data_IF_613157018746
#
_entry.id   IF_613157018746
#
_cell.length_a   1.000
_cell.length_b   1.000
_cell.length_c   1.000
_cell.angle_alpha   90.00
_cell.angle_beta   90.00
_cell.angle_gamma   90.00
#
_symmetry.space_group_name_H-M   'P 1'
#
loop_
_entity.id
_entity.type
_entity.pdbx_description
1 polymer ?
#
# COMPACT_ATOMS: atom_id res chain seq x y z
N UNK A 1 40.97 29.05 -35.93
CA UNK A 1 39.54 28.63 -35.74
C UNK A 1 39.66 27.08 -35.37
N UNK A 2 39.82 26.08 -34.11
CA UNK A 2 39.79 24.98 -33.94
C UNK A 2 38.36 23.96 -34.46
N UNK A 3 38.33 23.78 -35.62
CA UNK A 3 36.90 23.84 -35.59
C UNK A 3 36.03 22.65 -35.52
N UNK A 4 36.94 21.64 -34.71
CA UNK A 4 36.22 20.57 -34.45
C UNK A 4 37.07 20.13 -32.68
N UNK A 5 35.74 20.14 -31.74
CA UNK A 5 35.70 19.50 -30.49
C UNK A 5 36.50 18.46 -30.04
N UNK A 6 37.37 17.92 -29.16
CA UNK A 6 38.65 16.71 -29.13
C UNK A 6 37.09 15.95 -28.23
N UNK A 7 37.33 14.68 -28.17
CA UNK A 7 36.32 13.72 -27.15
C UNK A 7 36.54 13.92 -25.98
N UNK A 8 37.73 15.12 -25.30
CA UNK A 8 38.04 15.40 -23.73
C UNK A 8 36.79 16.60 -24.13
N UNK A 9 36.90 17.47 -24.38
CA UNK A 9 36.01 18.95 -24.37
C UNK A 9 34.71 18.32 -24.79
N UNK A 10 34.37 17.60 -25.60
CA UNK A 10 32.26 16.88 -25.51
C UNK A 10 32.18 16.52 -24.20
N UNK A 11 33.51 15.48 -23.94
CA UNK A 11 32.75 14.98 -22.49
C UNK A 11 32.70 16.02 -21.14
N UNK A 12 33.62 17.07 -20.89
CA UNK A 12 33.56 17.58 -19.96
C UNK A 12 32.23 18.58 -20.34
N UNK A 13 32.03 19.03 -21.59
CA UNK A 13 30.64 19.65 -21.57
C UNK A 13 29.49 18.81 -21.56
N UNK A 14 29.32 17.61 -21.85
CA UNK A 14 28.34 16.94 -21.32
C UNK A 14 28.22 16.75 -19.66
N UNK A 15 29.33 16.79 -19.32
CA UNK A 15 29.45 16.16 -17.81
C UNK A 15 29.27 17.78 -16.75
N UNK A 16 29.55 18.94 -17.38
CA UNK A 16 28.92 20.24 -16.98
C UNK A 16 27.44 20.43 -17.34
N UNK A 17 26.75 19.99 -18.30
CA UNK A 17 25.53 20.05 -18.10
C UNK A 17 24.83 19.38 -17.48
N UNK A 18 25.47 17.78 -17.08
CA UNK A 18 24.61 17.07 -16.25
C UNK A 18 24.36 17.84 -14.77
N UNK A 19 25.86 18.72 -14.44
CA UNK A 19 25.60 19.14 -13.51
C UNK A 19 24.82 20.42 -13.04
N UNK A 20 24.95 20.79 -13.85
CA UNK A 20 24.18 22.30 -14.17
C UNK A 20 22.63 21.59 -14.16
N UNK A 21 22.42 20.69 -14.86
CA UNK A 21 21.05 20.05 -14.83
C UNK A 21 20.45 19.44 -13.50
N UNK A 22 21.66 18.58 -12.59
CA UNK A 22 20.91 18.35 -11.25
C UNK A 22 20.98 19.65 -10.70
N UNK A 23 21.79 20.37 -10.60
CA UNK A 23 21.66 21.47 -9.56
C UNK A 23 20.73 22.57 -9.57
N UNK A 24 19.94 22.55 -10.88
CA UNK A 24 18.73 23.10 -11.44
C UNK A 24 17.06 21.93 -10.65
N UNK A 25 17.69 20.83 -10.51
CA UNK A 25 16.68 19.63 -10.01
C UNK A 25 16.03 19.07 -11.01
N UNK A 26 16.57 19.12 -12.48
CA UNK A 26 16.35 18.65 -13.80
C UNK A 26 16.91 16.92 -13.88
N UNK A 27 16.30 16.30 -13.00
CA UNK A 27 16.92 14.89 -12.71
C UNK A 27 16.72 13.95 -13.78
N UNK A 28 15.80 14.32 -14.71
CA UNK A 28 16.58 12.85 -16.36
C UNK A 28 17.33 13.82 -17.26
N UNK A 29 17.16 15.28 -17.16
CA UNK A 29 18.12 16.16 -17.92
C UNK A 29 19.31 15.82 -17.66
N UNK A 30 19.70 15.47 -16.40
CA UNK A 30 21.06 15.08 -15.84
C UNK A 30 21.80 13.85 -16.16
N UNK A 31 20.62 13.15 -15.87
CA UNK A 31 21.10 11.28 -16.65
C UNK A 31 21.04 11.47 -17.66
N UNK A 32 20.21 11.75 -18.81
CA UNK A 32 21.00 11.96 -20.30
C UNK A 32 22.24 12.39 -20.43
N UNK A 33 22.32 13.85 -19.70
CA UNK A 33 24.11 14.39 -20.33
C UNK A 33 24.86 12.96 -19.40
N UNK A 34 24.75 12.26 -18.46
CA UNK A 34 26.25 11.73 -17.81
C UNK A 34 25.82 10.72 -18.75
N UNK A 35 25.02 10.31 -19.14
CA UNK A 35 24.89 8.96 -20.23
C UNK A 35 25.79 9.14 -21.51
N UNK A 36 25.09 10.17 -22.17
CA UNK A 36 26.14 11.10 -23.33
C UNK A 36 27.39 10.77 -22.79
N UNK A 37 27.71 11.52 -21.83
CA UNK A 37 29.36 11.56 -21.19
C UNK A 37 29.92 10.23 -21.51
N UNK A 38 29.70 9.16 -20.89
CA UNK A 38 29.91 8.26 -20.36
C UNK A 38 29.82 7.46 -22.06
N UNK A 39 29.41 7.71 -23.12
CA UNK A 39 29.03 7.29 -24.25
C UNK A 39 30.43 7.74 -25.38
N UNK A 40 30.26 9.23 -24.56
CA UNK A 40 31.72 9.70 -25.50
C UNK A 40 33.03 9.21 -25.03
N UNK A 41 33.05 8.85 -23.91
CA UNK A 41 34.21 8.47 -22.82
C UNK A 41 34.64 6.91 -23.35
N UNK A 42 33.72 5.90 -23.85
CA UNK A 42 34.00 4.39 -24.22
C UNK A 42 34.40 5.02 -25.37
N UNK A 43 33.84 5.35 -26.36
CA UNK A 43 34.05 5.01 -27.80
C UNK A 43 35.44 6.40 -28.07
N UNK A 44 36.03 7.04 -27.20
CA UNK A 44 37.13 7.79 -27.28
C UNK A 44 38.46 6.95 -27.68
N UNK A 45 39.40 7.33 -28.56
CA UNK A 45 40.54 6.83 -28.70
C UNK A 45 41.79 6.84 -27.78
N UNK A 46 41.37 8.11 -26.97
CA UNK A 46 42.28 8.41 -25.72
C UNK A 46 42.21 7.52 -24.47
N UNK A 47 43.03 6.77 -24.10
CA UNK A 47 42.93 5.51 -23.11
C UNK A 47 42.60 5.95 -21.74
N UNK A 48 43.11 7.64 -21.17
CA UNK A 48 43.01 7.98 -19.50
C UNK A 48 41.58 8.23 -19.75
N UNK A 49 40.58 8.75 -21.07
CA UNK A 49 39.12 9.44 -21.08
C UNK A 49 38.19 8.23 -21.07
N UNK A 50 38.96 6.80 -21.77
CA UNK A 50 38.21 5.70 -21.36
C UNK A 50 38.29 4.91 -20.04
N UNK A 51 39.25 5.28 -19.23
CA UNK A 51 38.97 4.97 -17.90
C UNK A 51 37.86 5.89 -16.74
N UNK A 52 38.10 7.12 -17.73
CA UNK A 52 36.77 7.83 -16.87
C UNK A 52 35.35 7.58 -17.57
N UNK A 53 35.23 6.92 -18.37
CA UNK A 53 34.08 6.52 -18.72
C UNK A 53 33.10 5.95 -17.91
N UNK A 54 33.49 4.70 -16.60
CA UNK A 54 33.14 4.33 -15.58
C UNK A 54 32.26 6.10 -14.68
N UNK A 55 33.64 6.73 -14.23
CA UNK A 55 32.58 7.70 -13.71
C UNK A 55 31.13 8.15 -13.80
N UNK A 56 31.13 8.41 -15.42
CA UNK A 56 30.00 9.08 -15.76
C UNK A 56 28.24 8.54 -15.86
N UNK A 57 28.68 7.12 -16.06
CA UNK A 57 27.92 5.74 -15.82
C UNK A 57 27.45 5.80 -14.41
N UNK A 58 28.36 5.68 -13.55
CA UNK A 58 28.14 6.02 -11.97
C UNK A 58 27.62 6.95 -11.63
N UNK A 59 27.38 8.06 -12.35
CA UNK A 59 26.42 9.36 -12.03
C UNK A 59 25.00 9.01 -12.78
N UNK A 60 24.97 8.86 -14.14
CA UNK A 60 23.59 8.12 -14.44
C UNK A 60 22.67 7.20 -13.99
N UNK A 61 23.57 6.15 -13.64
CA UNK A 61 22.87 5.02 -12.79
C UNK A 61 22.42 5.49 -11.68
N UNK A 62 23.31 6.15 -10.41
CA UNK A 62 23.40 6.72 -9.29
C UNK A 62 21.99 8.13 -9.12
N UNK A 63 22.02 8.71 -9.99
CA UNK A 63 20.74 9.50 -9.98
C UNK A 63 19.24 8.99 -10.94
N UNK A 64 19.71 8.00 -11.70
CA UNK A 64 18.52 7.26 -12.05
C UNK A 64 17.83 6.28 -10.62
N UNK A 65 18.80 5.53 -9.64
CA UNK A 65 17.86 5.07 -8.79
C UNK A 65 17.25 5.89 -7.36
N UNK A 66 18.16 6.96 -7.68
CA UNK A 66 17.46 8.42 -6.22
C UNK A 66 16.27 9.01 -7.55
N UNK A 67 15.70 8.89 -8.59
CA UNK A 67 14.71 9.06 -8.91
C UNK A 67 13.83 8.01 -8.74
N UNK A 68 13.80 6.60 -9.13
CA UNK A 68 12.94 5.89 -9.52
C UNK A 68 12.94 5.21 -8.15
N UNK A 69 13.71 5.44 -7.21
CA UNK A 69 13.61 4.71 -5.56
C UNK A 69 13.44 3.15 -5.77
N UNK A 70 13.71 2.14 -6.89
CA UNK A 70 13.87 0.91 -6.49
C UNK A 70 14.94 -0.02 -6.49
N UNK A 71 14.85 -0.91 -5.92
CA UNK A 71 16.06 -1.79 -5.34
C UNK A 71 16.77 -2.27 -6.49
N UNK A 72 16.39 -2.68 -7.55
CA UNK A 72 17.00 -2.85 -8.99
C UNK A 72 18.13 -1.84 -9.82
N UNK A 73 17.53 -0.83 -10.19
CA UNK A 73 18.46 0.80 -9.89
C UNK A 73 19.60 1.41 -8.75
N UNK A 74 18.62 0.60 -7.23
CA UNK A 74 19.81 0.86 -6.47
C UNK A 74 21.18 0.07 -6.55
N UNK A 75 20.78 -1.32 -7.16
CA UNK A 75 21.50 -2.58 -7.29
C UNK A 75 22.77 -2.14 -8.54
N UNK A 76 21.90 -1.74 -9.86
CA UNK A 76 22.79 -1.33 -10.80
C UNK A 76 23.56 -0.50 -10.59
N UNK A 77 23.38 0.71 -9.84
CA UNK A 77 23.91 1.83 -9.26
C UNK A 77 25.40 1.28 -8.37
N UNK A 78 25.02 0.60 -7.24
CA UNK A 78 26.37 -0.23 -6.97
C UNK A 78 27.24 -0.56 -7.76
N UNK A 79 26.90 -1.61 -8.63
CA UNK A 79 27.38 -2.41 -9.44
C UNK A 79 28.44 -1.04 -10.14
N UNK A 80 27.85 -0.20 -10.51
CA UNK A 80 28.86 0.76 -11.06
C UNK A 80 29.71 1.35 -10.78
N UNK A 81 29.45 1.76 -9.30
CA UNK A 81 30.03 2.80 -8.69
C UNK A 81 31.29 1.66 -7.86
N UNK A 82 31.00 0.15 -8.06
CA UNK A 82 32.08 -1.12 -7.30
C UNK A 82 33.07 -1.16 -8.09
N UNK A 83 33.06 -0.88 -9.37
CA UNK A 83 34.21 -1.04 -10.53
C UNK A 83 35.14 0.12 -10.05
N UNK A 84 35.05 1.29 -9.55
CA UNK A 84 36.19 2.64 -9.55
C UNK A 84 36.63 2.22 -8.20
N UNK A 85 37.59 2.67 -7.88
CA UNK A 85 39.17 2.58 -6.95
C UNK A 85 38.25 3.18 -5.65
N UNK A 86 38.14 2.68 -4.70
CA UNK A 86 37.66 3.03 -3.59
C UNK A 86 37.79 4.77 -3.02
N UNK A 87 39.01 5.45 -3.42
CA UNK A 87 39.00 6.69 -3.20
C UNK A 87 38.69 7.97 -4.27
N UNK A 88 38.14 7.38 -5.24
CA UNK A 88 37.25 8.41 -6.14
C UNK A 88 36.26 8.88 -5.53
N UNK A 89 36.49 10.72 -5.72
CA UNK A 89 35.55 10.84 -4.96
C UNK A 89 34.81 11.38 -5.60
N UNK A 90 32.73 11.82 -5.51
CA UNK A 90 32.02 11.72 -5.88
C UNK A 90 31.33 13.81 -5.65
N UNK A 91 31.25 14.16 -6.20
CA UNK A 91 30.20 16.12 -6.09
C UNK A 91 28.89 15.39 -6.23
N UNK A 92 28.07 15.15 -5.10
CA UNK A 92 26.79 14.99 -5.11
C UNK A 92 26.12 16.05 -4.75
N UNK A 93 26.35 17.08 -4.73
CA UNK A 93 25.78 18.32 -4.40
C UNK A 93 25.68 18.07 -2.73
N UNK A 94 26.50 17.62 -2.03
CA UNK A 94 26.25 17.55 -0.61
C UNK A 94 27.47 18.03 0.15
N UNK A 95 27.05 18.88 1.27
CA UNK A 95 28.43 19.36 2.39
C UNK A 95 29.92 18.94 1.86
N UNK A 96 30.08 17.35 1.59
CA UNK A 96 31.26 17.02 1.68
C UNK A 96 31.17 16.16 0.41
N UNK A 97 32.53 15.55 -0.24
CA UNK A 97 31.83 14.99 -1.35
C UNK A 97 32.24 13.25 -0.77
N UNK A 98 31.65 12.50 -1.25
CA UNK A 98 31.72 11.18 -1.49
C UNK A 98 32.68 9.92 -1.69
N UNK A 99 33.45 9.48 -1.08
CA UNK A 99 33.91 8.06 -1.86
C UNK A 99 33.59 7.51 -2.67
N UNK A 100 33.54 7.02 -3.55
CA UNK A 100 33.08 5.30 -4.02
C UNK A 100 33.11 4.47 -3.45
N UNK A 101 33.82 3.89 -2.45
CA UNK A 101 33.80 2.74 -1.41
C UNK A 101 32.62 3.30 -0.48
N UNK A 102 32.69 4.66 0.28
CA UNK A 102 31.57 4.72 0.61
C UNK A 102 29.96 4.68 0.04
N UNK A 103 29.72 5.20 -1.08
CA UNK A 103 28.75 5.29 -1.91
C UNK A 103 28.39 3.72 -2.13
N UNK A 104 29.39 3.24 -2.21
CA UNK A 104 28.89 1.61 -3.06
C UNK A 104 27.89 1.15 -1.87
N UNK A 105 28.71 1.34 -0.91
CA UNK A 105 27.90 0.37 0.36
C UNK A 105 26.90 0.75 1.13
N UNK A 106 26.56 2.37 0.95
CA UNK A 106 25.32 2.86 0.73
C UNK A 106 24.43 2.35 -0.30
N UNK A 107 24.97 2.29 -1.77
CA UNK A 107 23.92 1.97 -2.32
C UNK A 107 23.37 0.66 -2.25
N UNK A 108 23.97 -0.50 -2.15
CA UNK A 108 24.32 -2.10 -1.61
C UNK A 108 23.17 -1.80 -0.26
N UNK A 109 22.77 -1.34 0.56
CA UNK A 109 22.55 -0.94 1.45
C UNK A 109 20.93 -0.45 1.27
N UNK A 110 21.13 0.47 0.20
CA UNK A 110 19.58 1.24 -0.16
C UNK A 110 19.06 -0.09 -0.97
N UNK A 111 19.71 -0.78 -1.88
CA UNK A 111 19.22 -1.56 -2.57
C UNK A 111 18.57 -3.05 -1.98
N UNK A 112 18.66 -3.28 -0.47
CA UNK A 112 18.07 -4.10 -0.03
C UNK A 112 16.38 -3.38 0.70
N UNK A 113 17.12 -2.29 1.15
CA UNK A 113 15.36 -1.58 1.72
C UNK A 113 14.40 -1.46 0.61
N UNK A 114 15.09 -0.97 -0.25
CA UNK A 114 13.88 -0.61 -1.71
C UNK A 114 13.52 -1.83 -2.56
N UNK A 115 14.34 -3.02 -2.15
CA UNK A 115 14.08 -4.33 -2.45
C UNK A 115 12.72 -5.10 -1.67
N UNK A 116 12.80 -4.84 -0.51
CA UNK A 116 11.98 -5.08 0.55
C UNK A 116 10.47 -4.91 0.03
N UNK A 117 9.50 -6.05 0.36
CA UNK A 117 7.93 -5.35 0.02
C UNK A 117 7.35 -4.34 0.96
N UNK A 118 7.13 -3.08 0.35
CA UNK A 118 6.60 -2.43 0.93
C UNK A 118 5.33 -2.71 2.11
N UNK A 119 5.45 -2.70 3.40
CA UNK A 119 4.65 -3.32 4.58
C UNK A 119 3.18 -2.26 4.74
N UNK A 120 2.15 -2.78 4.34
CA UNK A 120 1.00 -1.92 4.62
C UNK A 120 -0.01 -2.88 5.97
N UNK A 121 0.57 -1.94 7.28
CA UNK A 121 0.47 -1.95 8.68
C UNK A 121 -1.25 -2.58 8.89
N UNK A 122 -1.95 -2.23 7.81
CA UNK A 122 -3.11 -2.79 8.47
C UNK A 122 -3.96 -3.92 7.96
N UNK A 123 -2.85 -5.22 7.14
CA UNK A 123 -3.37 -5.74 6.04
C UNK A 123 -2.10 -6.54 6.49
N UNK A 124 -1.45 -7.48 7.38
CA UNK A 124 -0.39 -7.76 7.46
C UNK A 124 -0.19 -9.69 7.15
N UNK A 125 -1.89 -10.32 7.16
CA UNK A 125 -1.63 -11.99 7.05
C UNK A 125 -1.71 -11.90 5.21
N UNK A 126 -1.95 -10.43 4.71
CA UNK A 126 -1.35 -10.86 2.83
C UNK A 126 0.03 -11.21 2.75
N UNK A 127 0.97 -10.94 3.72
CA UNK A 127 2.03 -10.85 3.45
C UNK A 127 2.73 -12.71 4.08
N UNK A 128 3.51 -13.61 2.90
CA UNK A 128 4.33 -14.52 3.49
C UNK A 128 4.74 -14.76 4.03
N UNK A 129 5.43 -15.54 5.16
CA UNK A 129 5.85 -16.04 6.14
C UNK A 129 7.44 -16.34 5.45
N UNK A 130 7.89 -16.12 4.26
CA UNK A 130 9.45 -15.75 3.25
C UNK A 130 9.50 -14.50 3.56
N UNK A 131 7.97 -13.33 3.34
CA UNK A 131 8.56 -11.78 3.34
C UNK A 131 8.97 -12.02 4.85
N UNK A 132 8.24 -12.36 5.51
CA UNK A 132 9.09 -12.12 7.07
C UNK A 132 10.60 -12.50 7.26
N UNK A 133 10.66 -13.54 6.66
CA UNK A 133 12.28 -13.87 6.62
C UNK A 133 13.34 -13.11 6.11
N UNK A 134 12.66 -12.38 4.87
CA UNK A 134 13.63 -11.60 4.35
C UNK A 134 14.01 -10.09 5.21
N UNK A 135 12.68 -9.52 5.62
CA UNK A 135 13.06 -8.36 7.03
C UNK A 135 14.03 -8.87 7.56
N UNK A 136 14.10 -10.08 8.16
CA UNK A 136 14.84 -10.95 9.38
C UNK A 136 16.24 -10.84 9.13
N UNK A 137 16.08 -11.02 7.87
CA UNK A 137 17.84 -11.10 7.17
C UNK A 137 18.23 -10.11 7.30
N UNK A 138 17.46 -8.92 6.51
CA UNK A 138 17.97 -7.33 6.16
C UNK A 138 18.08 -7.08 7.21
N UNK A 139 17.27 -7.38 8.34
CA UNK A 139 17.38 -6.73 9.66
C UNK A 139 18.85 -6.89 10.41
N UNK A 140 19.38 -8.49 10.02
CA UNK A 140 20.71 -8.83 10.80
C UNK A 140 21.83 -8.20 10.29
N UNK A 141 21.70 -7.67 8.68
CA UNK A 141 22.83 -7.13 8.05
C UNK A 141 23.13 -5.65 8.56
N UNK A 142 21.98 -4.76 8.56
CA UNK A 142 22.34 -3.56 9.09
C UNK A 142 21.99 -3.59 10.61
N UNK A 143 21.70 -4.33 11.52
CA UNK A 143 22.50 -4.54 12.82
C UNK A 143 23.64 -4.76 13.09
N UNK A 144 24.23 -5.88 12.37
CA UNK A 144 25.40 -5.88 12.34
C UNK A 144 26.96 -4.40 12.20
N UNK A 145 25.91 -3.58 11.29
CA UNK A 145 26.55 -2.40 10.93
C UNK A 145 26.59 -1.36 12.12
N UNK A 146 25.80 -1.19 13.20
CA UNK A 146 26.17 -0.85 14.89
C UNK A 146 24.85 0.76 14.03
N UNK A 147 25.74 1.77 14.85
CA UNK A 147 25.26 3.24 14.57
C UNK A 147 25.79 3.85 13.79
N UNK A 148 26.13 3.08 12.59
CA UNK A 148 26.48 4.32 11.43
C UNK A 148 25.21 4.81 10.41
N UNK A 149 25.86 5.29 9.36
CA UNK A 149 24.32 6.30 8.97
C UNK A 149 24.93 6.10 7.68
N UNK A 150 24.17 6.40 6.42
CA UNK A 150 24.15 6.55 5.24
C UNK A 150 24.78 8.05 4.83
N UNK A 151 25.93 7.90 3.72
CA UNK A 151 26.71 9.19 3.96
C UNK A 151 25.81 10.07 3.07
N UNK A 152 24.85 9.33 2.47
CA UNK A 152 24.35 10.10 1.05
C UNK A 152 22.58 10.57 2.11
N UNK A 153 22.72 10.69 3.47
CA UNK A 153 21.40 10.63 4.10
C UNK A 153 20.36 11.50 3.80
N UNK A 154 20.62 13.07 3.33
CA UNK A 154 19.82 13.65 2.85
C UNK A 154 19.57 13.80 1.57
N UNK A 155 20.08 12.82 0.54
CA UNK A 155 19.84 12.37 -0.59
C UNK A 155 18.50 11.69 -0.60
N UNK A 156 18.78 10.79 0.31
CA UNK A 156 17.58 9.30 0.76
C UNK A 156 16.37 9.89 1.57
N UNK A 157 16.51 10.83 2.14
CA UNK A 157 15.66 11.51 3.54
C UNK A 157 15.74 10.41 4.30
N UNK A 158 16.58 9.69 4.71
CA UNK A 158 16.80 8.18 5.60
C UNK A 158 17.95 9.24 6.91
N UNK A 159 17.40 9.23 7.53
CA UNK A 159 18.82 9.87 9.00
C UNK A 159 18.69 9.03 10.06
N UNK A 160 18.05 7.89 9.96
CA UNK A 160 18.30 6.93 11.19
C UNK A 160 19.56 6.62 11.21
N UNK A 161 20.12 5.64 12.20
CA UNK A 161 21.28 4.59 12.45
C UNK A 161 20.25 3.55 11.78
N UNK A 162 21.59 2.81 11.19
CA UNK A 162 21.41 1.33 10.61
C UNK A 162 21.00 0.38 11.76
N UNK A 163 21.49 -0.03 12.66
CA UNK A 163 20.77 -0.66 13.77
C UNK A 163 19.43 -0.06 14.06
N UNK A 164 19.04 1.44 14.07
CA UNK A 164 17.77 1.36 14.08
C UNK A 164 16.42 1.26 13.02
N UNK A 165 17.30 1.10 11.92
CA UNK A 165 16.79 0.75 10.79
C UNK A 165 16.37 -0.85 10.85
N UNK A 166 17.42 -1.48 11.69
CA UNK A 166 17.25 -3.40 11.73
C UNK A 166 16.47 -3.37 12.82
N UNK A 167 16.32 -2.77 13.66
CA UNK A 167 15.61 -3.15 14.70
C UNK A 167 13.82 -2.61 14.17
N UNK A 168 13.63 -2.08 13.48
CA UNK A 168 11.95 -1.69 12.32
C UNK A 168 12.11 -2.98 11.74
N UNK A 169 13.19 -3.36 10.81
CA UNK A 169 12.93 -4.61 9.89
C UNK A 169 13.00 -6.10 10.92
N UNK A 170 13.08 -6.19 12.21
CA UNK A 170 12.89 -7.35 13.19
C UNK A 170 11.59 -7.45 13.47
N UNK A 171 11.05 -6.00 14.16
CA UNK A 171 9.83 -5.72 14.20
C UNK A 171 8.56 -6.01 13.22
N UNK A 172 9.10 -5.64 12.19
CA UNK A 172 8.46 -5.56 10.90
C UNK A 172 8.11 -7.73 10.42
N UNK A 173 9.05 -8.17 10.76
CA UNK A 173 9.30 -9.34 10.38
C UNK A 173 8.48 -10.45 11.18
N UNK A 174 8.50 -10.08 13.18
CA UNK A 174 7.89 -10.86 13.92
C UNK A 174 5.89 -9.97 14.17
N UNK A 175 5.74 -8.73 12.82
CA UNK A 175 4.46 -8.46 12.92
C UNK A 175 3.89 -9.05 11.70
N UNK A 176 4.99 -9.98 10.91
CA UNK A 176 4.12 -10.55 10.05
C UNK A 176 3.93 -11.65 10.43
N UNK A 177 4.95 -12.56 11.20
CA UNK A 177 4.83 -13.58 11.78
C UNK A 177 3.58 -13.79 12.87
N UNK A 178 3.52 -12.70 13.67
CA UNK A 178 2.53 -12.71 14.40
C UNK A 178 0.51 -13.13 14.01
N UNK A 179 0.82 -12.16 12.77
CA UNK A 179 -0.48 -11.98 12.26
C UNK A 179 -0.90 -13.74 11.33
N UNK A 180 -0.26 -14.42 11.27
CA UNK A 180 -0.48 -15.67 10.74
C UNK A 180 -1.13 -16.65 11.81
N UNK A 181 -0.73 -16.32 12.77
CA UNK A 181 -1.04 -17.46 14.10
C UNK A 181 -2.25 -16.70 15.24
N UNK A 182 -2.75 -15.32 14.85
CA UNK A 182 -4.00 -14.62 15.10
C UNK A 182 -5.07 -15.68 15.50
N UNK A 183 -5.43 -16.13 14.89
CA UNK A 183 -6.66 -16.99 14.51
C UNK A 183 -6.65 -18.43 14.95
N UNK A 184 -5.45 -19.13 14.74
CA UNK A 184 -4.54 -20.40 15.93
C UNK A 184 -4.74 -20.52 17.07
N UNK A 185 -3.65 -19.36 17.48
CA UNK A 185 -3.41 -19.21 18.84
C UNK A 185 -3.31 -17.38 19.26
N UNK A 186 -4.42 -16.55 19.66
CA UNK A 186 -4.25 -15.48 20.50
C UNK A 186 -3.11 -15.39 21.32
N UNK A 187 -2.65 -16.14 22.07
CA UNK A 187 -1.78 -15.91 23.20
C UNK A 187 0.04 -16.28 22.52
N UNK A 188 -0.45 -17.04 21.51
CA UNK A 188 1.45 -16.72 20.67
C UNK A 188 1.47 -15.92 19.84
N UNK A 189 0.23 -15.43 19.48
CA UNK A 189 0.52 -13.99 18.63
C UNK A 189 1.02 -12.54 19.76
N UNK A 190 0.32 -12.54 20.61
CA UNK A 190 0.54 -11.58 21.43
C UNK A 190 2.10 -12.10 22.15
N UNK A 191 2.54 -13.25 22.49
CA UNK A 191 4.21 -13.18 22.52
C UNK A 191 4.81 -12.46 21.52
N UNK A 192 4.67 -12.90 20.29
CA UNK A 192 5.49 -12.73 18.92
C UNK A 192 5.10 -10.76 18.91
N UNK A 193 3.90 -9.94 19.04
CA UNK A 193 4.10 -8.90 19.04
C UNK A 193 4.95 -8.16 20.32
N UNK A 194 4.93 -9.04 21.20
CA UNK A 194 5.68 -8.34 22.28
C UNK A 194 7.16 -8.12 22.42
N UNK A 195 7.63 -9.06 21.32
CA UNK A 195 8.98 -9.33 21.21
C UNK A 195 8.99 -8.36 19.63
N UNK A 196 7.91 -7.92 18.63
CA UNK A 196 7.88 -7.13 17.78
C UNK A 196 7.87 -5.42 18.62
N UNK A 197 7.41 -5.53 19.48
CA UNK A 197 7.61 -4.15 20.62
C UNK A 197 8.50 -4.00 21.66
N UNK A 198 9.69 -4.71 21.85
CA UNK A 198 10.60 -4.67 21.88
C UNK A 198 11.59 -4.18 21.22
N UNK A 199 11.83 -4.96 19.85
CA UNK A 199 12.53 -3.84 19.07
C UNK A 199 11.71 -2.41 18.51
N UNK A 200 11.13 -2.57 18.40
CA UNK A 200 10.55 -0.69 18.23
C UNK A 200 10.64 0.38 19.17
N UNK A 201 11.01 -0.56 20.56
CA UNK A 201 11.34 0.74 21.84
C UNK A 201 13.24 0.68 21.44
N UNK A 202 13.90 -0.01 20.71
CA UNK A 202 14.95 0.50 20.90
C UNK A 202 15.13 0.91 19.47
N UNK A 203 14.56 1.07 18.13
CA UNK A 203 14.07 1.88 17.45
C UNK A 203 14.05 3.71 17.07
N UNK A 204 14.50 4.25 16.49
CA UNK A 204 13.92 5.54 16.13
C UNK A 204 12.73 5.86 15.85
N UNK A 205 12.06 6.86 15.74
CA UNK A 205 10.90 7.23 14.74
C UNK A 205 9.39 5.93 15.19
N UNK A 206 9.64 5.28 15.91
CA UNK A 206 8.68 4.37 15.76
C UNK A 206 7.38 4.29 16.50
N UNK A 207 7.03 5.81 16.74
CA UNK A 207 5.99 5.85 18.42
C UNK A 207 4.57 5.45 17.50
N UNK A 208 4.07 5.79 16.15
CA UNK A 208 2.89 5.03 15.55
C UNK A 208 3.17 3.56 15.48
N UNK A 209 3.79 2.94 15.04
CA UNK A 209 4.28 1.10 14.71
C UNK A 209 4.09 0.81 16.58
N UNK A 210 4.72 1.48 17.22
CA UNK A 210 4.36 1.05 19.09
C UNK A 210 3.23 0.77 19.47
N UNK A 211 2.23 2.08 18.97
CA UNK A 211 0.78 2.18 19.00
C UNK A 211 -0.14 1.67 18.66
N UNK A 212 0.04 1.13 17.17
CA UNK A 212 -0.72 -0.13 16.83
C UNK A 212 -0.34 -1.33 17.05
N UNK A 213 0.95 -2.05 17.49
CA UNK A 213 1.10 -2.88 18.37
C UNK A 213 0.87 -3.18 19.78
N UNK A 214 0.56 -1.81 20.34
CA UNK A 214 -0.10 -1.82 21.44
C UNK A 214 -1.54 -2.23 21.76
N UNK A 215 -2.21 -1.72 20.35
CA UNK A 215 -3.72 -1.34 20.12
C UNK A 215 -3.87 -2.86 19.93
N UNK A 216 -2.96 -3.57 18.83
CA UNK A 216 -3.70 -5.30 18.81
C UNK A 216 -2.82 -6.21 19.32
N UNK A 217 -2.05 -6.06 20.33
CA UNK A 217 -1.89 -6.45 21.93
C UNK A 217 -3.38 -7.07 22.51
N UNK A 218 -3.67 -5.67 22.92
CA UNK A 218 -4.58 -5.35 24.14
C UNK A 218 -5.82 -6.19 23.69
N UNK A 219 -6.42 -6.06 22.19
CA UNK A 219 -7.20 -6.77 21.17
C UNK A 219 -7.21 -8.62 21.43
N UNK A 220 -5.86 -8.65 21.03
CA UNK A 220 -5.63 -10.38 20.98
C UNK A 220 -5.83 -10.93 22.79
N UNK A 221 -5.18 -10.46 23.51
CA UNK A 221 -5.24 -10.78 25.05
C UNK A 221 -6.17 -10.53 25.67
N UNK A 222 -7.10 -10.25 24.90
CA UNK A 222 -8.99 -10.15 25.53
C UNK A 222 -9.59 -11.48 25.58
N UNK A 223 -10.13 -12.11 26.53
CA UNK A 223 -10.75 -13.15 26.87
C UNK A 223 -12.12 -12.79 27.11
N UNK A 224 -13.09 -13.95 26.60
CA UNK A 224 -14.32 -13.67 27.21
C UNK A 224 -15.03 -14.63 27.06
N UNK A 225 -16.46 -14.91 26.89
CA UNK A 225 -17.39 -15.90 26.59
C UNK A 225 -18.66 -15.90 25.46
N UNK A 226 -18.53 -15.74 24.35
CA UNK A 226 -19.75 -16.05 23.35
C UNK A 226 -21.25 -16.12 23.77
N UNK A 227 -22.14 -15.09 24.02
CA UNK A 227 -23.23 -14.66 23.91
C UNK A 227 -23.78 -15.66 23.70
N UNK A 228 -23.91 -15.57 22.46
CA UNK A 228 -24.41 -17.32 22.15
C UNK A 228 -24.34 -18.85 22.65
N UNK A 229 -23.40 -19.09 21.90
CA UNK A 229 -23.09 -20.19 22.53
C UNK A 229 -22.24 -20.95 23.68
N UNK A 230 -22.02 -19.59 24.53
CA UNK A 230 -21.25 -19.55 26.01
C UNK A 230 -20.13 -20.13 26.08
N UNK A 231 -19.30 -20.87 24.87
CA UNK A 231 -18.11 -21.19 24.53
C UNK A 231 -16.85 -19.86 25.08
N UNK A 232 -16.21 -20.06 25.97
CA UNK A 232 -14.75 -19.24 25.83
C UNK A 232 -13.99 -19.01 24.24
N UNK A 233 -13.23 -17.82 24.38
CA UNK A 233 -13.26 -17.17 22.83
C UNK A 233 -12.16 -15.98 23.66
N UNK A 234 -11.07 -15.92 22.67
CA UNK A 234 -10.04 -14.86 22.82
C UNK A 234 -9.51 -14.49 21.70
N UNK A 235 -9.10 -13.10 21.61
CA UNK A 235 -9.21 -12.26 20.29
C UNK A 235 -10.25 -11.46 19.98
N UNK A 236 -10.17 -10.04 20.09
CA UNK A 236 -11.01 -9.06 19.87
C UNK A 236 -10.89 -8.52 18.33
N UNK A 237 -11.63 -8.88 17.45
CA UNK A 237 -11.80 -8.65 16.22
C UNK A 237 -10.76 -9.78 14.76
N UNK A 238 -10.90 -11.15 15.89
CA UNK A 238 -9.90 -12.42 15.11
C UNK A 238 -11.07 -13.40 15.64
N UNK A 239 -11.16 -14.06 16.77
CA UNK A 239 -12.16 -14.78 16.70
C UNK A 239 -13.55 -14.63 18.00
N UNK A 240 -13.71 -12.98 18.20
CA UNK A 240 -14.73 -12.29 18.40
C UNK A 240 -15.22 -10.83 17.98
N UNK A 241 -16.13 -10.67 18.19
CA UNK A 241 -16.83 -9.44 17.83
C UNK A 241 -17.71 -9.03 18.50
N UNK A 242 -17.82 -7.63 18.90
CA UNK A 242 -19.02 -6.88 19.52
C UNK A 242 -20.05 -7.15 18.34
N UNK A 243 -21.41 -7.19 18.61
CA UNK A 243 -22.73 -6.97 17.79
C UNK A 243 -23.23 -6.31 18.79
N UNK A 244 -23.89 -4.66 17.90
CA UNK A 244 -24.79 -4.13 18.79
C UNK A 244 -26.25 -4.40 19.32
N UNK A 245 -26.63 -4.49 20.01
CA UNK A 245 -28.11 -5.16 20.60
C UNK A 245 -29.29 -4.48 21.73
N UNK A 246 -30.16 -4.47 21.97
CA UNK A 246 -30.90 -3.67 23.06
C UNK A 246 -30.59 -4.78 24.03
N UNK A 247 -30.26 -4.18 24.76
CA UNK A 247 -30.12 -4.64 26.77
C UNK A 247 -30.89 -4.04 27.95
N UNK A 248 -31.81 -4.94 28.18
CA UNK A 248 -33.05 -4.38 28.89
C UNK A 248 -31.51 -4.34 30.33
N UNK A 249 -32.48 -3.40 31.72
CA UNK A 249 -31.94 -3.44 32.79
C UNK A 249 -31.83 -4.42 33.49
N UNK A 250 -32.89 -5.50 33.41
CA UNK A 250 -32.97 -7.35 34.00
C UNK A 250 -31.66 -7.83 33.44
N UNK A 251 -31.26 -7.76 32.26
CA UNK A 251 -30.30 -8.68 31.59
C UNK A 251 -28.74 -8.03 32.30
N UNK A 252 -28.63 -6.74 32.19
CA UNK A 252 -27.80 -5.58 32.75
C UNK A 252 -27.53 -6.38 34.05
N UNK A 253 -28.07 -6.18 34.62
CA UNK A 253 -28.12 -6.65 36.46
C UNK A 253 -28.17 -7.88 36.20
N UNK A 254 -28.72 -8.75 35.87
CA UNK A 254 -28.41 -10.10 35.86
C UNK A 254 -26.90 -10.82 35.46
N UNK A 255 -26.44 -10.83 34.22
CA UNK A 255 -25.62 -11.51 33.84
C UNK A 255 -24.52 -10.39 33.46
N UNK A 256 -24.39 -8.57 33.74
CA UNK A 256 -23.14 -7.56 33.47
C UNK A 256 -22.07 -7.98 34.86
N UNK A 257 -22.27 -8.44 35.67
CA UNK A 257 -21.35 -9.14 36.51
C UNK A 257 -20.46 -10.51 36.57
N UNK A 258 -21.19 -11.14 35.27
CA UNK A 258 -20.44 -12.33 35.43
C UNK A 258 -19.58 -12.49 34.14
N UNK A 259 -19.49 -11.66 33.27
CA UNK A 259 -18.66 -10.97 32.39
C UNK A 259 -18.68 -9.84 31.70
N UNK A 260 -18.09 -8.83 32.12
CA UNK A 260 -17.96 -7.66 31.51
C UNK A 260 -17.61 -7.36 30.41
N UNK A 261 -16.59 -8.54 29.34
CA UNK A 261 -16.34 -8.35 27.99
C UNK A 261 -17.63 -9.11 27.36
N UNK A 262 -18.45 -10.50 27.46
CA UNK A 262 -19.24 -10.85 27.24
C UNK A 262 -20.35 -9.82 27.23
N UNK A 263 -20.87 -9.07 28.14
CA UNK A 263 -22.40 -7.67 28.45
C UNK A 263 -21.98 -6.92 28.48
N UNK A 264 -22.05 -5.87 27.34
CA UNK A 264 -21.72 -4.27 27.77
C UNK A 264 -23.46 -3.30 27.73
N UNK A 265 -23.49 -2.92 27.70
CA UNK A 265 -24.74 -1.07 27.43
C UNK A 265 -24.45 -1.88 25.94
N UNK A 266 -25.70 -1.73 25.23
CA UNK A 266 -25.84 -2.26 23.57
C UNK A 266 -25.01 -2.84 23.18
N UNK A 267 -24.06 -3.89 23.82
CA UNK A 267 -23.17 -4.83 22.47
C UNK A 267 -23.31 -6.15 23.22
N UNK A 268 -23.12 -7.27 22.53
CA UNK A 268 -22.63 -8.12 23.42
C UNK A 268 -21.54 -9.09 22.24
N UNK A 269 -20.46 -9.62 23.08
CA UNK A 269 -19.66 -10.31 22.52
C UNK A 269 -19.97 -11.67 21.65
N UNK A 270 -20.19 -11.97 20.72
CA UNK A 270 -20.08 -12.87 19.57
C UNK A 270 -18.88 -13.53 19.27
N UNK A 271 -18.84 -14.72 19.06
CA UNK A 271 -17.84 -15.76 18.33
C UNK A 271 -17.80 -15.54 16.73
N UNK A 272 -16.70 -15.61 15.96
CA UNK A 272 -16.60 -15.44 14.62
C UNK A 272 -17.48 -16.46 13.52
N UNK A 273 -17.97 -17.49 14.78
CA UNK A 273 -18.43 -18.84 13.96
C UNK A 273 -20.31 -18.43 14.15
N UNK A 274 -20.97 -18.01 15.15
CA UNK A 274 -22.10 -17.52 15.64
C UNK A 274 -22.70 -16.32 14.73
N UNK A 275 -21.14 -15.82 14.75
CA UNK A 275 -21.50 -14.38 14.05
C UNK A 275 -22.16 -14.60 12.17
N UNK A 276 -20.47 -15.39 11.82
CA UNK A 276 -20.47 -16.12 10.65
C UNK A 276 -21.97 -16.47 10.24
N UNK A 277 -22.59 -17.32 10.99
CA UNK A 277 -23.73 -18.29 11.00
C UNK A 277 -24.93 -17.18 11.02
N UNK A 278 -25.28 -16.54 11.49
CA UNK A 278 -26.36 -15.46 11.84
C UNK A 278 -26.23 -14.52 11.04
N UNK A 279 -25.10 -13.80 10.30
CA UNK A 279 -24.84 -13.08 9.06
C UNK A 279 -24.69 -13.92 7.90
N UNK A 280 -24.75 -14.92 7.26
CA UNK A 280 -24.48 -15.53 6.35
C UNK A 280 -26.39 -15.98 6.38
N UNK A 281 -26.45 -16.34 7.29
CA UNK A 281 -28.31 -16.63 7.01
C UNK A 281 -29.01 -15.20 6.67
N UNK A 282 -28.86 -14.21 7.21
CA UNK A 282 -29.19 -12.79 7.04
C UNK A 282 -28.87 -12.48 5.67
N UNK A 283 -27.92 -12.62 4.89
CA UNK A 283 -27.72 -12.61 3.74
C UNK A 283 -28.72 -12.98 2.76
N UNK A 284 -28.80 -14.80 3.00
CA UNK A 284 -29.49 -15.31 2.08
C UNK A 284 -31.17 -14.74 2.49
N UNK A 285 -31.60 -14.46 3.39
CA UNK A 285 -32.71 -14.00 3.63
C UNK A 285 -33.22 -12.68 2.95
N UNK A 286 -32.56 -11.82 3.15
CA UNK A 286 -31.89 -10.21 2.61
C UNK A 286 -32.22 -10.34 0.98
N UNK A 287 -30.93 -11.46 0.66
CA UNK A 287 -31.37 -12.05 -1.17
C UNK A 287 -32.71 -12.14 -1.61
N UNK A 288 -33.32 -13.40 -0.81
CA UNK A 288 -34.56 -13.76 -1.01
C UNK A 288 -35.96 -12.84 -0.95
N UNK A 289 -35.55 -11.87 -0.05
CA UNK A 289 -36.93 -10.66 -0.10
C UNK A 289 -36.18 -9.82 -1.17
N UNK A 290 -35.52 -9.26 -1.43
CA UNK A 290 -34.75 -8.42 -2.51
C UNK A 290 -35.20 -8.81 -3.87
N UNK A 291 -34.87 -9.86 -4.36
CA UNK A 291 -35.29 -10.93 -5.66
C UNK A 291 -36.97 -11.29 -5.89
N UNK A 292 -37.64 -11.20 -4.56
CA UNK A 292 -39.26 -11.49 -4.72
C UNK A 292 -39.66 -10.07 -5.04
N UNK A 293 -38.80 -8.96 -4.21
CA UNK A 293 -39.51 -7.29 -4.87
C UNK A 293 -38.74 -6.95 -6.01
N UNK A 294 -38.31 -7.14 -6.75
CA UNK A 294 -37.90 -7.23 -8.13
C UNK A 294 -38.43 -7.71 -8.82
N UNK A 295 -38.77 -9.22 -8.62
CA UNK A 295 -39.63 -9.76 -9.49
C UNK A 295 -41.10 -8.72 -9.59
N UNK A 296 -41.83 -8.33 -8.25
CA UNK A 296 -43.53 -7.60 -8.12
C UNK A 296 -42.87 -6.48 -8.89
N UNK A 297 -41.85 -5.79 -8.67
CA UNK A 297 -41.66 -4.82 -9.48
C UNK A 297 -41.93 -5.03 -10.85
N UNK A 298 -41.10 -6.08 -11.48
CA UNK A 298 -41.13 -6.38 -12.88
C UNK A 298 -42.89 -6.33 -13.46
N UNK A 299 -43.73 -7.49 -12.61
CA UNK A 299 -44.69 -7.83 -12.70
C UNK A 299 -45.95 -6.56 -12.90
N UNK A 300 -45.56 -6.04 -11.94
CA UNK A 300 -46.29 -4.46 -11.52
C UNK A 300 -46.18 -3.37 -12.99
N UNK A 301 -44.84 -3.22 -13.61
CA UNK A 301 -44.36 -2.45 -14.54
C UNK A 301 -45.04 -3.06 -16.17
N UNK A 302 -45.19 -4.31 -16.06
CA UNK A 302 -45.80 -5.17 -17.19
C UNK A 302 -47.06 -4.57 -17.25
N UNK A 303 -47.67 -4.64 -15.99
CA UNK A 303 -49.18 -4.53 -15.93
C UNK A 303 -49.62 -2.99 -16.20
N UNK A 304 -48.73 -2.15 -15.97
CA UNK A 304 -48.83 -1.12 -16.28
C UNK A 304 -48.87 -0.44 -17.66
N UNK A 305 -47.66 -1.32 -18.17
CA UNK A 305 -47.42 -1.10 -19.28
C UNK A 305 -48.49 -1.47 -20.52
N UNK A 306 -49.34 -2.83 -19.97
CA UNK A 306 -50.34 -2.75 -20.81
C UNK A 306 -51.54 -2.13 -19.95
N UNK A 307 -51.99 -1.63 -19.40
CA UNK A 307 -52.38 -1.08 -18.92
C UNK A 307 -52.96 0.40 -20.01
N UNK A 308 -51.26 0.83 -20.03
CA UNK A 308 -51.04 2.35 -21.08
C UNK A 308 -51.26 1.86 -22.14
N UNK A 309 -51.28 0.55 -22.89
CA UNK A 309 -51.19 0.20 -24.26
C UNK A 309 -52.74 0.38 -24.35
N UNK A 310 -53.47 -0.28 -23.89
CA UNK A 310 -54.92 -0.24 -23.78
C UNK A 310 -55.54 1.06 -23.49
N UNK A 311 -55.17 1.85 -22.79
CA UNK A 311 -55.97 3.20 -22.89
C UNK A 311 -55.14 4.09 -24.07
N UNK A 312 -54.11 3.85 -24.56
CA UNK A 312 -53.94 4.26 -25.83
C UNK A 312 -54.35 4.11 -27.11
N UNK A 313 -55.06 2.75 -26.74
CA UNK A 313 -56.02 2.00 -28.22
C UNK A 313 -57.45 3.02 -28.12
N UNK A 314 -57.88 2.65 -26.88
CA UNK A 314 -59.01 3.47 -26.65
C UNK A 314 -59.15 4.81 -26.74
N UNK A 315 -57.67 5.71 -26.57
CA UNK A 315 -57.87 6.95 -27.28
C UNK A 315 -57.99 7.17 -28.50
N UNK A 316 -57.18 6.52 -29.45
CA UNK A 316 -57.15 6.33 -31.00
C UNK A 316 -58.58 6.37 -31.54
N UNK A 317 -59.07 5.33 -30.94
CA UNK A 317 -60.34 4.65 -31.30
C UNK A 317 -61.52 5.79 -31.34
N UNK A 318 -61.24 6.86 -29.99
CA UNK A 318 -61.97 7.34 -29.61
C UNK A 318 -61.95 9.02 -30.67
N UNK A 319 -60.46 9.03 -30.81
CA UNK A 319 -60.30 10.28 -31.82
C UNK A 319 -60.29 9.84 -33.28
N UNK A 320 -60.54 8.36 -33.67
CA UNK A 320 -60.81 8.33 -35.14
C UNK A 320 -62.94 8.56 -34.99
N UNK A 321 -63.71 7.83 -33.93
CA UNK A 321 -64.97 7.91 -33.97
C UNK A 321 -65.49 9.73 -33.38
N UNK A 322 -64.51 10.44 -33.45
CA UNK A 322 -64.46 11.72 -33.52
C UNK A 322 -64.45 12.51 -34.74
N UNK A 323 -63.29 12.00 -35.37
CA UNK A 323 -63.04 12.74 -36.72
C UNK A 323 -64.08 11.90 -37.73
N UNK A 324 -64.79 11.05 -37.70
CA UNK A 324 -65.61 10.44 -38.41
C UNK A 324 -66.67 11.16 -38.00
N UNK A 325 -67.10 11.51 -36.76
CA UNK A 325 -68.54 12.23 -36.71
C UNK A 325 -68.47 13.72 -37.19
N UNK A 326 -66.75 14.63 -36.99
CA UNK A 326 -67.24 15.90 -37.90
C UNK A 326 -67.13 15.36 -39.06
N UNK A 327 -66.51 14.49 -39.67
CA UNK A 327 -66.84 14.15 -41.47
C UNK A 327 -68.33 13.70 -41.63
N UNK A 328 -68.94 13.31 -41.26
CA UNK A 328 -69.97 13.16 -41.64
C UNK A 328 -71.12 14.21 -41.04
N UNK A 329 -70.66 15.14 -40.22
CA UNK A 329 -70.76 16.42 -40.19
C UNK A 329 -71.16 17.40 -41.09
N UNK A 330 -69.82 17.07 -41.87
CA UNK A 330 -69.69 17.97 -42.98
C UNK A 330 -70.30 17.25 -44.44
N UNK A 331 -70.95 16.65 -44.05
CA UNK A 331 -71.27 15.86 -45.33
C UNK A 331 -73.31 16.13 -45.32
N UNK A 332 -74.00 15.89 -44.03
CA UNK A 332 -75.06 16.56 -43.36
C UNK A 332 -75.26 17.56 -43.66
N UNK A 333 -74.22 18.68 -43.74
CA UNK A 333 -74.74 20.19 -43.83
C UNK A 333 -75.92 20.72 -44.24
N UNK A 334 -76.60 21.43 -43.55
CA UNK A 334 -77.69 21.70 -44.40
C UNK A 334 -77.29 22.36 -45.57
N UNK A 335 -78.35 21.75 -47.00
CA UNK A 335 -78.67 21.72 -48.49
C UNK A 335 -78.42 23.55 -48.29
N UNK A 336 -77.47 24.75 -49.15
CA UNK A 336 -78.29 25.48 -49.51
C UNK A 336 -77.92 25.37 -50.70
#
# INVERSE_FOLDING_TARGET
MKFWKSDVEKYEDEMNKAFDARNKGKMDEAIEHFMKAYEIAVKSRDGNLRERAQIAYSYATLYKALRTRSGRDFEEAYKAVSVLKPDVEFDLALPRRVKAGELAEDLRLLSIIYSLPPVDLSNLSKYSPEDAGRYDEAAKEFISKNGGRFTIEDLVDIRDTFESIGYRFLAISKMISAAHVEDEDPDKAVQIYTEALGYLNLAARADQLVKKVNDRISMLSKATRCWICHRPIQGEEVNFIYLDTFTTKYMLKKYGGEDQMMLQEGRVAVCAVCYGSIYKLSDKISKYYYDKAVEEMRRLEERLMAQIAALRSEVEILRASIASVRAGYRRSGPGI
#
